data_IF_450573787585
#
_entry.id   IF_450573787585
#
_cell.length_a   1.000
_cell.length_b   1.000
_cell.length_c   1.000
_cell.angle_alpha   90.00
_cell.angle_beta   90.00
_cell.angle_gamma   90.00
#
_symmetry.space_group_name_H-M   'P 1'
#
loop_
_entity.id
_entity.type
_entity.pdbx_description
1 polymer ?
#
# COMPACT_ATOMS: atom_id res chain seq x y z
N UNK A 1 18.52 28.10 -26.58
CA UNK A 1 17.59 27.07 -25.68
C UNK A 1 18.15 27.41 -24.35
N UNK A 2 17.27 27.99 -23.55
CA UNK A 2 17.91 27.27 -22.24
C UNK A 2 17.34 26.60 -21.75
N UNK A 3 18.31 25.42 -21.37
CA UNK A 3 18.05 24.87 -20.81
C UNK A 3 17.40 24.66 -18.99
N UNK A 4 16.13 24.91 -18.67
CA UNK A 4 15.48 24.76 -17.81
C UNK A 4 15.96 23.54 -17.12
N UNK A 5 16.99 23.91 -15.90
CA UNK A 5 16.84 22.74 -14.93
C UNK A 5 15.65 22.30 -14.22
N UNK A 6 14.92 20.94 -14.72
CA UNK A 6 13.97 20.52 -14.36
C UNK A 6 14.35 20.66 -12.43
N UNK A 7 13.80 21.07 -12.27
CA UNK A 7 14.61 21.36 -10.23
C UNK A 7 13.77 20.42 -9.67
N UNK A 8 14.40 19.31 -9.31
CA UNK A 8 14.15 18.09 -8.61
C UNK A 8 14.31 17.79 -7.24
N UNK A 9 14.89 19.10 -7.04
CA UNK A 9 14.42 19.51 -5.44
C UNK A 9 13.20 19.03 -5.02
N UNK A 10 12.11 19.51 -5.37
CA UNK A 10 10.61 18.79 -4.86
C UNK A 10 10.48 17.15 -4.26
N UNK A 11 11.95 16.48 -5.50
CA UNK A 11 11.94 14.74 -4.75
C UNK A 11 12.45 14.58 -3.44
N UNK A 12 13.31 15.41 -3.43
CA UNK A 12 14.45 15.04 -2.30
C UNK A 12 13.69 15.83 -0.71
N UNK A 13 12.83 17.01 -1.10
CA UNK A 13 11.52 17.15 -0.15
C UNK A 13 10.68 16.42 0.36
N UNK A 14 10.39 15.46 -0.91
CA UNK A 14 9.14 14.19 -0.74
C UNK A 14 9.84 13.09 0.62
N UNK A 15 11.30 12.92 -0.01
CA UNK A 15 11.83 11.51 0.72
C UNK A 15 12.19 12.25 2.06
N UNK A 16 12.66 13.13 2.22
CA UNK A 16 12.77 14.17 3.49
C UNK A 16 11.91 13.92 4.74
N UNK A 17 10.41 14.17 3.92
CA UNK A 17 9.28 14.47 4.51
C UNK A 17 8.73 12.96 4.89
N UNK A 18 9.04 11.95 3.71
CA UNK A 18 8.96 10.43 4.28
C UNK A 18 9.95 9.85 5.39
N UNK A 19 11.07 10.48 5.41
CA UNK A 19 12.04 10.15 6.06
C UNK A 19 11.91 10.42 7.48
N UNK A 20 10.85 11.93 7.72
CA UNK A 20 10.83 12.24 8.97
C UNK A 20 9.78 12.10 9.54
N UNK A 21 9.13 11.50 8.86
CA UNK A 21 7.41 10.51 9.27
C UNK A 21 7.81 9.11 9.58
N UNK A 22 8.78 8.47 9.27
CA UNK A 22 9.27 7.26 9.58
C UNK A 22 10.36 7.74 10.88
N UNK A 23 11.16 8.71 11.48
CA UNK A 23 11.65 9.03 12.52
C UNK A 23 10.75 9.04 13.69
N UNK A 24 9.66 10.18 13.57
CA UNK A 24 8.49 9.93 14.57
C UNK A 24 8.08 9.23 14.57
N UNK A 25 7.48 7.41 13.80
CA UNK A 25 6.68 6.72 13.87
C UNK A 25 8.24 6.08 14.77
N UNK A 26 9.16 5.56 14.86
CA UNK A 26 10.25 4.97 15.78
C UNK A 26 10.32 5.58 16.85
N UNK A 27 10.03 7.08 17.06
CA UNK A 27 10.45 7.75 18.55
C UNK A 27 9.17 7.59 19.20
N UNK A 28 8.31 8.24 18.54
CA UNK A 28 6.97 8.53 19.32
C UNK A 28 5.93 7.65 19.27
N UNK A 29 5.94 6.17 18.34
CA UNK A 29 5.01 5.20 18.05
C UNK A 29 5.35 3.90 18.72
N UNK A 30 6.88 4.15 18.35
CA UNK A 30 7.73 2.79 18.96
C UNK A 30 8.54 2.64 20.09
N UNK A 31 8.51 3.76 20.57
CA UNK A 31 9.36 4.30 21.83
C UNK A 31 10.77 3.74 21.78
N UNK A 32 11.66 4.48 20.53
CA UNK A 32 12.83 3.71 20.34
C UNK A 32 13.43 2.77 20.09
N UNK A 33 12.22 2.25 19.41
CA UNK A 33 12.95 0.54 19.23
C UNK A 33 14.06 1.01 18.01
N UNK A 34 15.06 0.34 17.67
CA UNK A 34 15.65 0.23 16.62
C UNK A 34 15.10 -0.22 15.24
N UNK A 35 15.51 0.55 13.85
CA UNK A 35 14.89 -0.35 12.78
C UNK A 35 15.16 -2.16 12.39
N UNK A 36 16.57 -2.72 12.74
CA UNK A 36 16.86 -4.01 12.71
C UNK A 36 15.92 -4.34 13.80
N UNK A 37 15.56 -4.31 15.23
CA UNK A 37 14.87 -5.29 16.01
C UNK A 37 13.15 -4.68 15.73
N UNK A 38 13.05 -3.76 15.04
CA UNK A 38 11.60 -3.99 14.29
C UNK A 38 11.11 -4.95 13.75
N UNK A 39 12.31 -5.00 13.11
CA UNK A 39 11.84 -6.39 11.93
C UNK A 39 11.93 -7.67 12.60
N UNK A 40 12.74 -7.76 13.98
CA UNK A 40 12.45 -9.34 14.62
C UNK A 40 11.27 -9.18 15.86
N UNK A 41 10.56 -8.06 15.78
CA UNK A 41 9.92 -7.58 16.88
C UNK A 41 8.79 -8.26 16.76
N UNK A 42 8.54 -9.33 17.40
CA UNK A 42 7.22 -10.13 17.55
C UNK A 42 6.06 -9.20 18.63
N UNK A 43 4.56 -9.74 17.57
CA UNK A 43 3.10 -8.99 17.99
C UNK A 43 2.76 -8.68 18.95
N UNK A 44 3.41 -9.81 20.05
CA UNK A 44 3.09 -9.63 21.78
C UNK A 44 3.40 -8.39 21.92
N UNK A 45 4.57 -8.12 21.39
CA UNK A 45 5.33 -6.81 22.31
C UNK A 45 5.24 -5.08 21.34
N UNK A 46 4.74 -5.63 20.07
CA UNK A 46 4.26 -3.87 19.31
C UNK A 46 2.85 -3.32 19.72
N UNK A 47 3.41 -2.41 19.81
CA UNK A 47 2.48 -1.05 20.31
C UNK A 47 2.22 0.45 19.69
N UNK A 48 0.38 1.00 19.23
CA UNK A 48 0.59 1.38 18.75
C UNK A 48 0.81 0.73 16.97
N UNK A 49 0.12 -1.01 17.28
CA UNK A 49 0.29 -0.85 15.51
C UNK A 49 -0.37 -0.28 14.41
N UNK A 50 -1.77 0.04 14.75
CA UNK A 50 -2.85 0.47 14.01
C UNK A 50 -2.18 1.83 13.19
N UNK A 51 -1.58 2.71 14.32
CA UNK A 51 -1.28 3.70 13.77
C UNK A 51 0.48 3.57 13.33
N UNK A 52 1.07 3.10 13.66
CA UNK A 52 2.43 2.27 12.44
C UNK A 52 2.44 2.28 11.26
N UNK A 53 1.17 1.13 11.27
CA UNK A 53 0.65 0.74 9.92
C UNK A 53 -0.01 2.19 9.17
N UNK A 54 -0.70 2.58 9.73
CA UNK A 54 -1.32 4.00 8.49
C UNK A 54 0.00 4.78 8.31
N UNK A 55 1.27 5.23 9.03
CA UNK A 55 1.78 6.03 8.91
C UNK A 55 2.90 4.94 7.99
N UNK A 56 3.64 3.77 8.32
CA UNK A 56 4.03 3.05 6.93
C UNK A 56 3.12 2.72 5.39
N UNK A 57 1.91 2.80 5.37
CA UNK A 57 1.09 2.87 4.29
C UNK A 57 1.04 4.57 3.58
N UNK A 58 1.32 5.47 4.20
CA UNK A 58 1.06 6.96 3.92
C UNK A 58 2.50 7.23 3.40
N UNK A 59 3.49 6.48 3.84
CA UNK A 59 5.11 6.92 3.45
C UNK A 59 5.59 6.18 2.00
N UNK A 60 4.81 4.64 2.08
CA UNK A 60 4.75 3.92 0.85
C UNK A 60 4.02 4.63 -0.10
N UNK A 61 2.86 4.78 0.13
CA UNK A 61 2.06 5.93 -1.11
C UNK A 61 2.48 6.55 -2.04
N UNK A 62 3.52 7.74 -0.82
CA UNK A 62 4.25 9.08 -1.05
C UNK A 62 5.12 8.24 -2.25
N UNK A 63 6.11 7.34 -1.64
CA UNK A 63 7.23 7.24 -2.39
C UNK A 63 6.75 6.73 -3.73
N UNK A 64 6.13 5.52 -3.72
CA UNK A 64 5.18 4.98 -4.77
C UNK A 64 4.89 6.10 -6.18
N UNK A 65 4.32 6.98 -5.61
CA UNK A 65 3.52 7.97 -6.45
C UNK A 65 4.74 8.94 -7.06
N UNK A 66 6.01 8.79 -6.24
CA UNK A 66 7.10 9.72 -6.67
C UNK A 66 8.01 8.76 -8.11
N UNK A 67 7.65 7.40 -7.43
CA UNK A 67 8.44 6.42 -8.37
C UNK A 67 7.41 6.64 -9.99
N UNK A 68 6.13 6.69 -9.71
CA UNK A 68 5.52 6.35 -10.94
C UNK A 68 4.91 7.59 -11.41
N UNK A 69 5.54 8.95 -10.97
CA UNK A 69 5.07 9.79 -11.78
C UNK A 69 6.01 10.20 -12.73
N UNK A 70 7.43 9.70 -12.90
CA UNK A 70 8.57 10.13 -14.04
C UNK A 70 7.85 8.68 -15.05
N UNK A 71 7.06 8.05 -14.49
CA UNK A 71 7.20 6.64 -15.08
C UNK A 71 5.10 7.28 -16.54
N UNK A 72 4.99 7.83 -15.93
CA UNK A 72 3.41 7.95 -16.64
C UNK A 72 3.76 9.07 -17.05
N UNK A 73 3.63 9.02 -18.59
CA UNK A 73 3.41 10.37 -19.41
C UNK A 73 2.20 11.71 -19.20
N UNK A 74 1.15 11.08 -18.73
CA UNK A 74 0.15 11.67 -19.02
C UNK A 74 -0.24 11.51 -17.81
N UNK A 75 -1.25 12.78 -17.13
CA UNK A 75 -2.27 13.00 -15.87
C UNK A 75 -3.78 12.11 -16.42
N UNK A 76 -3.70 11.35 -15.53
CA UNK A 76 -5.48 10.42 -16.16
C UNK A 76 -6.76 11.60 -16.04
N UNK A 77 -7.19 11.63 -16.83
CA UNK A 77 -8.20 12.75 -17.82
C UNK A 77 -9.37 12.70 -16.69
N UNK A 78 -9.63 11.69 -16.06
CA UNK A 78 -10.52 11.54 -15.28
C UNK A 78 -10.70 12.19 -13.70
N UNK A 79 -8.92 12.44 -13.06
CA UNK A 79 -9.55 13.04 -11.95
C UNK A 79 -9.15 14.62 -12.29
N UNK A 80 -8.30 14.85 -13.50
CA UNK A 80 -8.77 16.07 -13.72
C UNK A 80 -9.88 16.75 -14.15
N UNK A 81 -10.90 16.12 -14.71
CA UNK A 81 -12.45 16.66 -15.31
C UNK A 81 -13.55 16.28 -13.99
N UNK A 82 -13.30 15.25 -13.27
CA UNK A 82 -14.49 14.89 -11.98
C UNK A 82 -14.03 16.01 -10.46
N UNK A 83 -12.63 16.32 -10.66
CA UNK A 83 -12.24 16.24 -8.94
C UNK A 83 -11.78 18.00 -9.17
N UNK A 84 -12.49 18.56 -9.67
CA UNK A 84 -12.21 19.85 -9.06
C UNK A 84 -12.94 21.02 -8.13
N UNK A 85 -11.99 20.49 -6.87
CA UNK A 85 -12.54 21.30 -5.58
C UNK A 85 -12.00 22.35 -5.38
N UNK A 86 -12.87 23.35 -5.57
CA UNK A 86 -12.38 25.17 -5.42
C UNK A 86 -11.91 25.45 -6.43
N UNK A 87 -11.88 24.80 -7.67
CA UNK A 87 -11.14 25.25 -8.97
C UNK A 87 -9.32 24.97 -8.95
N UNK A 88 -9.29 23.86 -8.23
CA UNK A 88 -8.09 23.46 -7.53
C UNK A 88 -7.92 22.23 -8.14
N UNK A 89 -6.86 21.74 -9.50
CA UNK A 89 -6.63 20.48 -10.14
C UNK A 89 -5.31 19.95 -9.48
N UNK A 90 -5.63 18.69 -9.17
CA UNK A 90 -4.45 17.62 -8.62
C UNK A 90 -3.39 17.65 -9.57
N UNK A 91 -2.08 18.17 -9.36
CA UNK A 91 -1.21 18.20 -9.92
C UNK A 91 -1.02 16.58 -10.41
N UNK A 92 0.30 15.52 -11.68
CA UNK A 92 0.31 14.49 -11.56
C UNK A 92 0.45 13.30 -10.82
N UNK A 93 1.40 13.93 -9.34
CA UNK A 93 1.60 13.35 -8.54
C UNK A 93 0.40 13.46 -7.09
N UNK A 94 -0.61 14.09 -7.20
CA UNK A 94 -1.64 14.26 -6.34
C UNK A 94 -2.96 13.35 -7.22
N UNK A 95 -3.08 13.31 -8.31
CA UNK A 95 -3.95 12.36 -8.95
C UNK A 95 -3.46 10.98 -9.21
N UNK A 96 -2.31 10.68 -8.72
CA UNK A 96 -1.66 9.14 -8.54
C UNK A 96 -1.85 8.80 -7.25
N UNK A 97 -1.20 9.74 -6.00
CA UNK A 97 -1.92 9.81 -4.37
C UNK A 97 -3.03 9.07 -4.13
N UNK A 98 -3.89 10.03 -4.95
CA UNK A 98 -5.27 9.58 -4.80
C UNK A 98 -5.62 8.04 -5.70
N UNK A 99 -5.32 7.99 -6.43
CA UNK A 99 -5.80 6.52 -7.23
C UNK A 99 -5.12 5.35 -5.99
N UNK A 100 -3.92 5.56 -5.93
CA UNK A 100 -2.97 4.61 -4.82
C UNK A 100 -3.91 4.55 -3.12
N UNK A 101 -4.43 5.68 -2.62
CA UNK A 101 -5.24 5.86 -1.43
C UNK A 101 -6.48 5.03 -1.53
N UNK A 102 -7.28 5.17 -2.99
CA UNK A 102 -8.65 4.82 -3.44
C UNK A 102 -8.33 3.13 -3.03
N UNK A 103 -7.38 2.71 -4.13
CA UNK A 103 -7.33 1.45 -4.44
C UNK A 103 -6.79 1.04 -2.82
N UNK A 104 -5.55 1.29 -2.28
CA UNK A 104 -5.04 1.02 -0.95
C UNK A 104 -6.59 0.68 0.23
N UNK A 105 -7.22 1.64 0.00
CA UNK A 105 -8.28 1.86 1.20
C UNK A 105 -9.52 0.57 0.49
N UNK A 106 -9.74 0.73 -0.51
CA UNK A 106 -10.95 -0.36 -0.98
C UNK A 106 -10.34 -1.63 -1.15
N UNK A 107 -8.72 -2.52 -1.00
CA UNK A 107 -8.40 -3.06 -0.73
C UNK A 107 -8.28 -3.62 0.87
N UNK A 108 -8.25 -2.85 1.65
CA UNK A 108 -8.16 -2.94 3.52
C UNK A 108 -9.23 -3.14 3.45
N UNK A 109 -10.48 -2.59 3.36
CA UNK A 109 -11.87 -2.71 3.43
C UNK A 109 -12.58 -4.16 3.12
N UNK A 110 -12.06 -4.37 1.27
CA UNK A 110 -12.26 -5.59 1.23
C UNK A 110 -12.30 -6.80 2.29
N UNK A 111 -10.40 -6.93 2.46
CA UNK A 111 -9.98 -8.01 3.27
C UNK A 111 -10.82 -7.91 4.85
N UNK A 112 -11.09 -6.66 5.32
CA UNK A 112 -11.41 -6.49 6.71
C UNK A 112 -13.17 -7.20 6.52
N UNK A 113 -13.52 -6.76 5.82
CA UNK A 113 -15.14 -7.79 5.55
C UNK A 113 -14.81 -9.47 5.07
N UNK A 114 -13.78 -9.68 4.32
CA UNK A 114 -13.52 -11.02 3.69
C UNK A 114 -13.30 -11.94 5.40
N UNK A 115 -12.18 -11.37 6.64
CA UNK A 115 -12.12 -11.78 7.39
C UNK A 115 -13.28 -12.08 8.80
N UNK A 116 -13.90 -10.76 8.81
CA UNK A 116 -15.56 -10.43 9.48
C UNK A 116 -16.23 -12.06 8.85
N UNK A 117 -16.36 -12.20 7.60
CA UNK A 117 -17.38 -12.82 7.17
C UNK A 117 -17.35 -14.34 7.67
N UNK A 118 -15.55 -14.78 7.70
CA UNK A 118 -15.39 -15.91 8.26
C UNK A 118 -15.03 -16.29 9.48
N UNK A 119 -15.10 -15.13 10.32
CA UNK A 119 -15.55 -14.76 11.86
C UNK A 119 -13.68 -14.72 12.13
N UNK A 120 -12.86 -14.58 11.88
CA UNK A 120 -11.79 -14.40 11.56
C UNK A 120 -10.97 -13.10 11.82
N UNK A 121 -12.10 -12.24 12.52
CA UNK A 121 -11.60 -10.66 12.66
C UNK A 121 -10.38 -10.52 13.69
N UNK A 122 -9.76 -11.56 14.32
CA UNK A 122 -8.61 -11.50 15.52
C UNK A 122 -7.57 -11.26 14.90
N UNK A 123 -7.20 -12.20 13.75
CA UNK A 123 -6.35 -12.20 12.66
C UNK A 123 -5.93 -11.02 11.47
N UNK A 124 -7.05 -10.32 12.00
CA UNK A 124 -6.80 -8.60 11.08
C UNK A 124 -5.69 -7.91 12.00
N UNK A 125 -5.08 -8.43 13.02
CA UNK A 125 -4.30 -7.49 14.02
C UNK A 125 -3.15 -7.82 13.43
N UNK A 126 -2.58 -9.41 13.14
CA UNK A 126 -1.74 -10.16 12.75
C UNK A 126 -1.58 -9.51 11.44
N UNK A 127 -2.24 -9.61 9.98
CA UNK A 127 -2.16 -8.74 9.08
C UNK A 127 -1.54 -7.54 9.32
N UNK A 128 -2.16 -6.37 9.73
CA UNK A 128 -2.07 -5.35 9.63
C UNK A 128 -0.42 -5.07 10.47
N UNK A 129 0.06 -5.75 11.33
CA UNK A 129 1.56 -5.94 11.83
C UNK A 129 2.41 -6.26 10.93
N UNK A 130 2.30 -7.52 10.37
CA UNK A 130 2.78 -8.09 9.02
C UNK A 130 3.24 -6.85 7.78
N UNK A 131 1.96 -6.45 7.55
CA UNK A 131 1.65 -5.57 6.54
C UNK A 131 2.66 -3.81 6.82
N UNK A 132 2.94 -3.58 8.03
CA UNK A 132 3.60 -2.68 8.41
C UNK A 132 4.95 -3.01 8.28
N UNK A 133 5.62 -4.25 8.20
CA UNK A 133 7.35 -4.50 8.34
C UNK A 133 7.32 -4.75 6.75
N UNK A 134 6.54 -5.19 5.72
CA UNK A 134 6.72 -5.06 4.42
C UNK A 134 6.46 -3.65 3.87
N UNK A 135 5.44 -2.64 4.24
CA UNK A 135 5.40 -1.97 3.67
C UNK A 135 6.76 -0.64 4.01
N UNK A 136 7.36 -1.02 5.14
CA UNK A 136 8.42 -0.31 5.48
C UNK A 136 9.79 -1.17 5.06
N UNK A 137 10.19 -2.36 4.55
CA UNK A 137 10.90 -2.42 3.89
C UNK A 137 10.91 -2.33 2.47
N UNK A 138 9.45 -2.24 1.86
CA UNK A 138 9.50 -1.57 0.04
C UNK A 138 9.70 0.08 0.42
N UNK A 139 9.29 0.60 1.15
CA UNK A 139 9.83 1.84 1.34
C UNK A 139 10.95 2.17 1.20
N UNK A 140 11.94 1.41 2.18
CA UNK A 140 13.44 1.50 1.85
C UNK A 140 14.04 1.17 0.67
N UNK A 141 13.49 0.64 0.04
CA UNK A 141 13.81 -0.29 -1.47
C UNK A 141 13.41 1.03 -1.98
N UNK A 142 12.50 1.43 -2.18
CA UNK A 142 11.72 2.94 -2.46
C UNK A 142 12.59 3.70 -2.94
N UNK A 143 12.51 4.48 -1.86
CA UNK A 143 14.02 5.55 -1.75
C UNK A 143 14.84 5.23 -2.43
N UNK A 144 16.00 4.34 -2.27
CA UNK A 144 17.25 4.21 -2.92
C UNK A 144 16.48 4.17 -4.89
N UNK A 145 15.63 3.39 -5.07
CA UNK A 145 15.29 3.51 -6.70
C UNK A 145 14.90 4.66 -7.05
N UNK A 146 13.94 5.41 -6.49
CA UNK A 146 13.69 6.70 -6.48
C UNK A 146 15.09 7.73 -6.58
N UNK A 147 15.59 8.19 -5.55
CA UNK A 147 16.91 8.26 -5.83
C UNK A 147 17.59 7.87 -7.39
N UNK A 148 18.05 6.82 -7.33
CA UNK A 148 18.59 6.79 -8.43
C UNK A 148 18.26 6.79 -9.80
N UNK A 149 16.93 6.49 -10.19
CA UNK A 149 16.17 7.27 -10.81
C UNK A 149 16.24 8.39 -11.42
N UNK A 150 16.06 9.62 -10.74
CA UNK A 150 16.25 10.91 -10.22
C UNK A 150 17.56 11.67 -10.55
N UNK A 151 18.51 11.17 -10.02
CA UNK A 151 20.01 11.69 -9.92
C UNK A 151 20.90 10.78 -10.60
N UNK A 152 21.01 9.70 -11.42
CA UNK A 152 21.42 8.73 -12.45
C UNK A 152 21.08 8.81 -13.68
N UNK A 153 22.31 9.19 -14.69
CA UNK A 153 21.73 9.10 -15.98
C UNK A 153 21.44 7.88 -16.35
N UNK A 154 20.13 7.25 -15.63
CA UNK A 154 20.03 5.92 -16.07
C UNK A 154 18.51 6.16 -17.68
N UNK A 155 18.76 5.16 -18.23
CA UNK A 155 17.65 5.48 -19.72
C UNK A 155 16.28 4.93 -18.90
N UNK A 156 14.90 5.52 -19.51
CA UNK A 156 13.81 5.60 -18.46
C UNK A 156 13.56 3.46 -19.06
N UNK A 157 13.93 3.30 -20.22
CA UNK A 157 13.45 1.65 -20.90
C UNK A 157 14.01 0.79 -19.21
N UNK A 158 15.20 1.09 -18.87
CA UNK A 158 15.94 0.00 -17.76
C UNK A 158 15.37 0.45 -16.34
N UNK A 159 14.88 1.63 -16.18
CA UNK A 159 14.44 2.23 -14.90
C UNK A 159 13.14 1.44 -14.79
N UNK A 160 12.37 1.25 -16.10
CA UNK A 160 10.88 0.60 -15.71
C UNK A 160 10.99 -1.10 -15.60
N UNK A 161 12.01 -1.37 -16.19
CA UNK A 161 12.27 -3.17 -15.79
C UNK A 161 12.97 -3.68 -14.61
N UNK A 162 13.72 -2.42 -13.71
CA UNK A 162 13.91 -2.41 -12.64
C UNK A 162 12.82 -2.14 -11.71
N UNK A 163 11.85 -1.20 -11.96
CA UNK A 163 10.79 -1.21 -10.63
C UNK A 163 9.95 -2.38 -11.30
N UNK A 164 9.42 -3.19 -12.59
CA UNK A 164 8.84 -4.50 -12.68
C UNK A 164 9.68 -5.49 -12.41
N UNK A 165 11.02 -5.60 -12.32
CA UNK A 165 11.37 -7.06 -11.66
C UNK A 165 11.09 -6.57 -9.99
N UNK A 166 11.22 -5.12 -9.62
CA UNK A 166 10.75 -5.27 -7.98
C UNK A 166 9.55 -5.03 -7.55
N UNK A 167 8.79 -4.80 -8.22
CA UNK A 167 7.05 -4.93 -7.86
C UNK A 167 6.65 -7.00 -7.46
N UNK A 168 7.16 -7.16 -8.84
CA UNK A 168 7.00 -8.73 -9.51
C UNK A 168 7.82 -9.90 -8.22
N UNK A 169 8.80 -9.32 -7.96
CA UNK A 169 10.01 -9.81 -6.67
C UNK A 169 9.39 -9.57 -5.12
N UNK A 170 8.60 -8.49 -5.03
CA UNK A 170 8.17 -7.65 -3.88
C UNK A 170 6.66 -8.44 -3.96
N UNK A 171 5.86 -9.12 -5.15
CA UNK A 171 4.38 -10.01 -4.50
C UNK A 171 4.95 -10.99 -4.30
N UNK A 172 5.96 -12.32 -5.35
CA UNK A 172 6.04 -13.58 -4.87
C UNK A 172 6.63 -13.44 -3.32
N UNK A 173 7.71 -12.70 -2.90
CA UNK A 173 8.24 -13.02 -1.50
C UNK A 173 6.85 -12.50 -0.10
N UNK A 174 6.06 -11.42 -0.67
CA UNK A 174 4.93 -11.18 0.00
C UNK A 174 3.98 -12.54 -0.01
N UNK A 175 3.88 -13.47 -1.02
CA UNK A 175 2.91 -14.34 -0.60
C UNK A 175 3.59 -15.84 -0.30
N UNK A 176 4.95 -15.89 -0.35
CA UNK A 176 5.96 -16.83 0.17
C UNK A 176 5.87 -16.60 2.03
N UNK A 177 6.16 -15.84 2.26
CA UNK A 177 6.03 -15.43 3.53
C UNK A 177 4.25 -15.65 4.11
N UNK A 178 3.57 -15.00 3.38
CA UNK A 178 2.60 -15.20 3.78
C UNK A 178 1.79 -17.02 3.78
N UNK A 179 2.22 -17.28 2.99
CA UNK A 179 2.57 -19.12 3.07
C UNK A 179 3.08 -19.67 4.38
N UNK A 180 4.00 -19.61 4.06
CA UNK A 180 5.34 -20.12 5.51
C UNK A 180 5.36 -19.15 6.74
N UNK A 181 4.60 -18.42 7.11
CA UNK A 181 4.22 -17.43 8.45
C UNK A 181 3.70 -19.04 9.16
N UNK A 182 4.36 -18.84 10.37
CA UNK A 182 3.97 -19.85 11.65
C UNK A 182 2.53 -19.95 11.89
N UNK A 183 1.81 -17.72 12.03
CA UNK A 183 0.62 -18.54 12.35
C UNK A 183 -0.52 -18.01 10.91
N UNK A 184 -0.78 -19.25 10.68
CA UNK A 184 -1.62 -19.07 9.48
C UNK A 184 -2.55 -17.66 9.63
N UNK A 185 -1.81 -16.98 8.61
CA UNK A 185 -2.31 -15.61 8.33
C UNK A 185 -4.07 -16.02 7.21
N UNK A 186 -3.78 -17.30 6.11
CA UNK A 186 -5.07 -17.94 5.79
C UNK A 186 -5.98 -18.53 6.08
N UNK A 187 -7.02 -18.56 5.97
CA UNK A 187 -7.92 -19.21 6.58
C UNK A 187 -7.44 -21.18 5.91
N UNK A 188 -7.71 -22.11 6.97
CA UNK A 188 -7.11 -23.23 6.53
C UNK A 188 -8.85 -24.06 6.14
N UNK A 189 -9.85 -23.46 5.89
CA UNK A 189 -10.76 -23.96 5.23
C UNK A 189 -11.65 -22.65 5.00
N UNK A 190 -11.07 -22.01 3.90
CA UNK A 190 -11.92 -20.86 3.32
C UNK A 190 -12.57 -20.87 2.38
N UNK A 191 -12.56 -22.23 1.73
CA UNK A 191 -13.34 -22.73 0.78
C UNK A 191 -15.04 -22.70 1.26
N UNK A 192 -14.87 -23.59 2.10
CA UNK A 192 -15.91 -23.93 2.48
C UNK A 192 -17.14 -23.15 3.44
N UNK A 193 -16.52 -21.70 3.72
CA UNK A 193 -16.75 -20.87 4.31
C UNK A 193 -17.72 -19.68 3.46
N UNK A 194 -16.63 -19.47 2.26
CA UNK A 194 -17.43 -18.71 1.07
C UNK A 194 -18.38 -19.15 0.28
N UNK A 195 -18.28 -20.79 0.22
CA UNK A 195 -19.28 -21.54 -0.38
C UNK A 195 -20.72 -21.50 0.39
N UNK A 196 -20.51 -21.60 1.77
CA UNK A 196 -21.68 -20.88 2.75
C UNK A 196 -22.37 -20.14 2.71
N UNK A 197 -21.93 -18.84 2.77
CA UNK A 197 -22.20 -17.60 2.43
C UNK A 197 -22.92 -17.53 1.34
N UNK A 198 -22.33 -17.95 0.26
CA UNK A 198 -22.77 -17.86 -1.26
C UNK A 198 -24.00 -18.65 -0.93
N UNK A 199 -24.03 -19.88 -0.20
CA UNK A 199 -25.37 -20.59 -0.75
C UNK A 199 -26.18 -20.42 0.41
N UNK A 200 -26.06 -19.33 1.76
CA UNK A 200 -27.01 -19.43 2.88
C UNK A 200 -27.20 -17.89 2.77
N UNK A 201 -26.88 -17.37 2.32
CA UNK A 201 -27.39 -15.87 2.22
C UNK A 201 -27.59 -15.16 1.28
N UNK A 202 -26.84 -15.16 -0.11
CA UNK A 202 -26.40 -14.66 -1.40
C UNK A 202 -28.02 -15.53 -2.15
N UNK A 203 -27.78 -16.77 -1.92
CA UNK A 203 -28.35 -17.31 -2.78
C UNK A 203 -30.18 -17.12 -2.52
N UNK A 204 -30.71 -17.26 -0.74
CA UNK A 204 -31.95 -16.81 -0.45
C UNK A 204 -32.42 -15.36 -0.97
N UNK A 205 -31.42 -14.66 -1.08
CA UNK A 205 -31.73 -13.15 -1.26
C UNK A 205 -32.37 -13.21 -2.88
N UNK A 206 -31.31 -13.74 -3.74
CA UNK A 206 -31.74 -14.12 -5.31
C UNK A 206 -32.74 -14.71 -5.64
N UNK A 207 -33.35 -15.65 -4.59
CA UNK A 207 -34.59 -16.29 -4.75
C UNK A 207 -35.48 -14.82 -4.36
N UNK A 208 -35.51 -14.89 -3.22
CA UNK A 208 -36.97 -13.82 -2.60
C UNK A 208 -36.55 -12.67 -3.69
N UNK A 209 -35.63 -12.04 -4.08
CA UNK A 209 -35.48 -11.20 -5.31
C UNK A 209 -36.34 -11.60 -6.40
N UNK A 210 -36.02 -12.37 -6.97
CA UNK A 210 -36.79 -13.50 -8.26
C UNK A 210 -38.35 -13.60 -7.82
N UNK A 211 -38.52 -13.61 -6.69
CA UNK A 211 -40.46 -14.16 -6.34
C UNK A 211 -40.92 -12.58 -6.11
N UNK A 212 -40.55 -11.26 -5.91
CA UNK A 212 -40.59 -10.01 -5.43
C UNK A 212 -40.66 -9.21 -6.92
N UNK A 213 -39.80 -9.56 -7.68
CA UNK A 213 -39.49 -8.49 -9.06
C UNK A 213 -39.64 -9.57 -10.13
N UNK A 214 -40.79 -10.84 -10.33
CA UNK A 214 -40.33 -11.39 -11.42
C UNK A 214 -42.19 -12.22 -11.33
#
# INVERSE_FOLDING_TARGET
MIRIVENKDWIIYSLLGVGFLYVVMFRVLLRDISLIKFFTLKEEFANNTIQSWVVTSVGFIILAAVALSNILPINPRLFAEYLNVFGYTPNKVGSIILALVFLFFFRTVSTYFFLASIGEVERWKSFYFLATKFFLGYSLALIVLVLAQNYFPIETEWMIYMYAVFFCMSFIFKNLVYLFHHKTILPDEWYYKILYICTLQILPFLVVGKFLFF
#
